data_IF_395349230535
#
_entry.id   IF_395349230535
#
_cell.length_a   1.000
_cell.length_b   1.000
_cell.length_c   1.000
_cell.angle_alpha   90.00
_cell.angle_beta   90.00
_cell.angle_gamma   90.00
#
_symmetry.space_group_name_H-M   'P 1'
#
loop_
_entity.id
_entity.type
_entity.pdbx_description
1 polymer ?
#
# COMPACT_ATOMS: atom_id res chain seq x y z
N UNK A 1 -53.67 48.56 -2.57
CA UNK A 1 -52.00 48.84 -1.81
C UNK A 1 -51.89 47.96 -1.49
N UNK A 2 -52.75 46.53 -0.90
CA UNK A 2 -52.25 45.43 0.08
C UNK A 2 -51.74 44.43 -0.50
N UNK A 3 -52.08 44.12 -1.99
CA UNK A 3 -51.73 43.01 -2.88
C UNK A 3 -50.16 42.91 -3.04
N UNK A 4 -49.98 44.44 -4.02
CA UNK A 4 -48.55 44.64 -4.54
C UNK A 4 -47.87 44.92 -3.47
N UNK A 5 -47.59 45.20 -2.36
CA UNK A 5 -46.98 45.07 -1.00
C UNK A 5 -46.55 43.73 -1.00
N UNK A 6 -47.53 42.86 -0.81
CA UNK A 6 -47.77 41.31 -0.43
C UNK A 6 -46.69 40.83 -1.43
N UNK A 7 -46.86 41.21 -2.59
CA UNK A 7 -45.94 40.38 -3.70
C UNK A 7 -44.48 40.86 -3.68
N UNK A 8 -44.52 41.89 -3.10
CA UNK A 8 -43.18 42.24 -2.97
C UNK A 8 -42.18 42.37 -2.16
N UNK A 9 -43.06 41.37 -0.78
CA UNK A 9 -42.40 41.12 0.52
C UNK A 9 -41.86 39.44 -0.08
N UNK A 10 -43.30 39.04 -0.95
CA UNK A 10 -42.65 37.86 -1.41
C UNK A 10 -41.19 37.35 -1.83
N UNK A 11 -41.60 38.18 -2.53
CA UNK A 11 -40.27 38.33 -3.93
C UNK A 11 -38.88 38.66 -3.02
N UNK A 12 -38.81 39.61 -1.94
CA UNK A 12 -38.31 39.73 -1.41
C UNK A 12 -37.37 38.77 -0.03
N UNK A 13 -38.47 37.59 0.25
CA UNK A 13 -38.37 36.62 1.28
C UNK A 13 -38.06 35.55 0.23
N UNK A 14 -38.02 35.13 -0.75
CA UNK A 14 -37.48 34.39 -1.11
C UNK A 14 -36.18 34.61 -2.33
N UNK A 15 -35.79 35.93 -2.56
CA UNK A 15 -34.28 36.28 -2.30
C UNK A 15 -33.68 36.35 -1.16
N UNK A 16 -34.48 36.39 -0.43
CA UNK A 16 -33.29 36.23 1.45
C UNK A 16 -33.28 34.72 1.42
N UNK A 17 -33.75 33.65 0.97
CA UNK A 17 -34.07 32.44 1.48
C UNK A 17 -32.82 31.95 0.44
N UNK A 18 -33.02 32.21 -1.07
CA UNK A 18 -31.81 31.91 -1.95
C UNK A 18 -30.48 32.44 -1.07
N UNK A 19 -30.08 33.51 -0.69
CA UNK A 19 -28.94 33.65 -0.10
C UNK A 19 -28.17 33.16 0.83
N UNK A 20 -29.47 32.68 2.00
CA UNK A 20 -29.33 31.83 3.13
C UNK A 20 -29.07 30.38 2.36
N UNK A 21 -29.50 29.55 1.65
CA UNK A 21 -29.58 28.62 0.73
C UNK A 21 -28.19 28.55 0.18
N UNK A 22 -27.74 29.09 -0.73
CA UNK A 22 -26.56 29.41 -0.97
C UNK A 22 -24.87 29.31 0.13
N UNK A 23 -25.36 30.60 1.20
CA UNK A 23 -24.05 30.31 1.98
C UNK A 23 -24.33 28.98 2.93
N UNK A 24 -25.52 28.55 3.25
CA UNK A 24 -25.44 26.72 3.87
C UNK A 24 -24.77 25.70 2.56
N UNK A 25 -24.94 25.90 1.64
CA UNK A 25 -24.01 24.93 0.81
C UNK A 25 -22.86 24.95 0.74
N UNK A 26 -22.24 26.65 0.51
CA UNK A 26 -20.73 27.00 0.74
C UNK A 26 -20.19 26.35 1.96
N UNK A 27 -20.98 26.18 3.10
CA UNK A 27 -20.57 26.10 4.14
C UNK A 27 -20.65 24.39 4.46
N UNK A 28 -21.42 23.77 3.80
CA UNK A 28 -21.16 22.14 3.51
C UNK A 28 -19.93 21.77 2.64
N UNK A 29 -19.96 22.55 1.34
CA UNK A 29 -19.33 22.26 0.66
C UNK A 29 -17.56 22.63 1.31
N UNK A 30 -17.29 23.29 2.40
CA UNK A 30 -16.08 23.85 3.12
C UNK A 30 -16.01 22.92 3.78
N UNK A 31 -17.11 22.41 4.90
CA UNK A 31 -17.09 20.99 5.86
C UNK A 31 -16.68 20.09 5.29
N UNK A 32 -16.74 19.43 4.00
CA UNK A 32 -16.48 18.56 3.32
C UNK A 32 -15.55 18.32 2.29
N UNK A 33 -14.69 19.39 1.91
CA UNK A 33 -12.84 19.72 1.55
C UNK A 33 -12.17 19.93 2.72
N UNK A 34 -12.51 20.36 3.74
CA UNK A 34 -11.67 20.17 5.38
C UNK A 34 -11.45 18.70 5.51
N UNK A 35 -12.61 17.72 5.63
CA UNK A 35 -12.84 16.66 6.21
C UNK A 35 -11.91 15.85 5.14
N UNK A 36 -12.31 15.69 3.69
CA UNK A 36 -11.21 15.08 3.05
C UNK A 36 -9.71 15.27 2.95
N UNK A 37 -9.41 16.53 3.38
CA UNK A 37 -7.83 17.40 3.39
C UNK A 37 -7.14 16.47 4.89
N UNK A 38 -8.12 16.14 6.23
CA UNK A 38 -7.87 16.03 7.10
C UNK A 38 -7.86 14.45 7.13
N UNK A 39 -8.76 13.81 6.21
CA UNK A 39 -8.74 11.95 5.69
C UNK A 39 -6.95 12.12 5.09
N UNK A 40 -6.97 13.08 3.86
CA UNK A 40 -5.51 12.59 3.73
C UNK A 40 -4.87 12.63 4.29
N UNK A 41 -4.45 14.08 5.06
CA UNK A 41 -2.74 14.30 5.88
C UNK A 41 -3.14 12.76 6.76
N UNK A 42 -4.31 12.62 7.20
CA UNK A 42 -4.27 11.45 8.11
C UNK A 42 -4.01 10.23 7.53
N UNK A 43 -4.23 9.59 6.40
CA UNK A 43 -3.98 8.23 6.01
C UNK A 43 -2.48 8.43 4.85
N UNK A 44 -2.03 9.32 4.76
CA UNK A 44 -0.47 10.03 4.36
C UNK A 44 0.32 9.87 5.52
N UNK A 45 0.34 10.01 7.01
CA UNK A 45 0.74 10.10 8.18
C UNK A 45 0.98 8.43 8.36
N UNK A 46 -0.38 7.55 8.53
CA UNK A 46 -0.63 6.81 8.60
C UNK A 46 0.04 5.79 7.59
N UNK A 47 0.18 5.71 6.58
CA UNK A 47 0.88 5.76 5.27
C UNK A 47 2.69 6.07 5.18
N UNK A 48 3.04 6.85 5.91
CA UNK A 48 4.11 7.79 6.29
C UNK A 48 5.61 7.00 6.13
N UNK A 49 5.07 5.86 6.41
CA UNK A 49 6.42 4.27 6.41
C UNK A 49 6.57 4.21 4.91
N UNK A 50 5.60 4.47 3.86
CA UNK A 50 5.51 4.00 2.31
C UNK A 50 5.55 5.66 2.33
N UNK A 51 6.63 6.37 2.47
CA UNK A 51 7.27 7.73 1.26
C UNK A 51 7.41 7.54 0.14
N UNK A 52 7.34 6.12 -0.27
CA UNK A 52 7.33 6.34 -1.80
C UNK A 52 6.17 6.33 -2.78
N UNK A 53 5.25 6.00 -1.77
CA UNK A 53 4.07 6.33 -2.10
C UNK A 53 3.28 7.56 -2.00
N UNK A 54 3.70 8.02 -1.21
CA UNK A 54 3.47 9.91 -1.18
C UNK A 54 4.58 10.52 -2.46
N UNK A 55 5.39 10.09 -1.72
CA UNK A 55 6.46 10.93 -2.98
C UNK A 55 6.16 10.02 -4.48
N UNK A 56 5.51 9.30 -4.84
CA UNK A 56 5.03 8.88 -5.96
C UNK A 56 4.06 9.75 -6.52
N UNK A 57 2.88 9.96 -5.83
CA UNK A 57 1.96 10.41 -6.02
C UNK A 57 2.17 11.97 -6.24
N UNK A 58 3.21 12.75 -5.57
CA UNK A 58 3.51 13.87 -5.73
C UNK A 58 4.45 13.75 -7.08
N UNK A 59 5.39 13.14 -7.57
CA UNK A 59 6.05 12.95 -8.67
C UNK A 59 5.38 12.48 -9.82
N UNK A 60 3.98 11.90 -9.45
CA UNK A 60 3.55 11.35 -10.81
C UNK A 60 1.95 12.76 -10.97
N UNK A 61 2.26 13.88 -10.02
CA UNK A 61 1.86 15.29 -10.24
C UNK A 61 2.58 15.89 -11.46
N UNK A 62 3.91 15.88 -11.39
CA UNK A 62 4.65 16.76 -11.94
C UNK A 62 4.73 16.31 -13.25
N UNK A 63 4.59 14.66 -13.34
CA UNK A 63 4.81 13.60 -14.82
C UNK A 63 2.87 13.71 -15.25
N UNK A 64 2.77 15.01 -15.95
CA UNK A 64 1.88 14.58 -17.12
C UNK A 64 1.95 13.07 -17.32
N UNK A 65 0.60 12.22 -17.86
CA UNK A 65 0.22 10.72 -17.99
C UNK A 65 0.74 10.87 -19.73
N UNK A 66 2.41 10.42 -19.84
CA UNK A 66 2.69 10.07 -20.79
C UNK A 66 1.76 9.66 -21.91
N UNK A 67 1.45 10.13 -22.58
CA UNK A 67 0.44 9.47 -23.70
C UNK A 67 1.59 8.65 -24.37
N UNK A 68 0.98 7.48 -25.23
CA UNK A 68 2.05 6.96 -25.91
C UNK A 68 1.75 7.19 -26.97
N UNK A 69 2.33 7.71 -28.27
CA UNK A 69 2.27 8.14 -29.71
C UNK A 69 2.13 7.49 -30.40
N UNK A 70 3.35 6.43 -30.28
CA UNK A 70 3.60 5.29 -31.31
C UNK A 70 4.31 3.91 -30.93
N UNK A 71 3.56 3.06 -30.92
CA UNK A 71 4.55 1.40 -30.96
C UNK A 71 5.09 1.16 -32.42
N UNK A 72 6.20 -0.14 -31.90
CA UNK A 72 6.37 -0.34 -32.89
C UNK A 72 5.56 -2.25 -32.94
N UNK A 73 4.61 -2.63 -33.74
CA UNK A 73 4.02 -3.86 -33.61
C UNK A 73 4.79 -5.17 -34.31
N UNK A 74 5.93 -4.58 -35.07
CA UNK A 74 7.03 -5.90 -35.53
C UNK A 74 8.01 -4.72 -35.90
N UNK A 75 9.82 -5.27 -36.56
CA UNK A 75 10.85 -4.70 -36.70
C UNK A 75 10.56 -3.44 -38.09
N UNK A 76 9.55 -3.71 -38.52
CA UNK A 76 9.41 -2.82 -39.75
C UNK A 76 8.04 -2.37 -39.93
N UNK A 77 7.07 -2.16 -38.50
CA UNK A 77 5.53 -1.48 -38.48
C UNK A 77 5.58 -0.80 -37.60
N UNK A 78 5.23 0.61 -37.74
CA UNK A 78 5.40 1.68 -36.77
C UNK A 78 3.88 1.94 -36.56
N UNK A 79 2.91 1.74 -35.29
CA UNK A 79 1.72 2.48 -35.22
C UNK A 79 1.53 3.43 -34.81
N UNK A 80 0.97 4.78 -35.17
CA UNK A 80 0.71 6.25 -34.26
C UNK A 80 -1.19 6.02 -34.07
N UNK A 81 -1.63 5.30 -34.39
CA UNK A 81 -3.16 5.16 -33.88
C UNK A 81 -3.74 5.13 -32.62
N UNK A 82 -4.26 5.55 -31.58
CA UNK A 82 -4.39 5.77 -30.37
C UNK A 82 -5.45 4.33 -29.83
N UNK A 83 -5.87 3.96 -31.15
CA UNK A 83 -7.35 2.61 -30.85
C UNK A 83 -6.46 1.54 -30.93
N UNK A 84 -5.81 1.48 -32.21
CA UNK A 84 -4.82 0.64 -32.67
C UNK A 84 -3.42 -0.32 -31.66
N UNK A 85 -2.93 1.19 -30.93
CA UNK A 85 -2.18 1.18 -30.27
C UNK A 85 -2.78 0.12 -29.09
N UNK A 86 -3.62 0.45 -28.53
CA UNK A 86 -4.26 -0.07 -27.15
C UNK A 86 -4.79 -1.46 -26.87
N UNK A 87 -5.18 -2.08 -28.73
CA UNK A 87 -6.00 -3.11 -29.19
C UNK A 87 -4.12 -4.28 -28.84
N UNK A 88 -3.09 -3.69 -29.93
CA UNK A 88 -2.33 -4.46 -30.11
C UNK A 88 -1.25 -4.30 -28.10
N UNK A 89 -1.35 -3.35 -28.01
CA UNK A 89 -0.71 -3.38 -26.19
C UNK A 89 -1.88 -4.79 -25.21
N UNK A 90 -2.94 -4.71 -25.52
CA UNK A 90 -3.80 -5.58 -25.27
C UNK A 90 -3.81 -7.28 -25.53
N UNK A 91 -3.16 -7.49 -26.48
CA UNK A 91 -3.20 -8.38 -27.60
C UNK A 91 -1.93 -8.93 -26.60
N UNK A 92 -0.69 -7.87 -27.07
CA UNK A 92 0.67 -8.24 -26.40
C UNK A 92 0.39 -9.24 -25.25
N UNK A 93 -0.34 -8.05 -23.84
CA UNK A 93 0.20 -8.51 -22.82
C UNK A 93 -0.59 -9.83 -21.99
N UNK A 94 -1.92 -10.02 -22.72
CA UNK A 94 -3.29 -10.88 -22.78
C UNK A 94 -2.14 -12.16 -23.22
N UNK A 95 -1.59 -12.56 -24.29
CA UNK A 95 -0.45 -12.90 -24.67
C UNK A 95 1.03 -13.95 -23.63
N UNK A 96 1.24 -12.74 -23.31
CA UNK A 96 2.45 -12.76 -22.49
C UNK A 96 2.12 -12.96 -21.63
N UNK A 97 0.68 -13.45 -20.66
CA UNK A 97 0.11 -13.66 -19.41
C UNK A 97 -0.66 -14.70 -18.98
N UNK A 98 -0.62 -14.90 -20.74
CA UNK A 98 -1.48 -16.55 -21.13
C UNK A 98 -0.38 -17.85 -20.53
N UNK A 99 -0.76 -18.49 -19.62
CA UNK A 99 0.29 -19.71 -19.67
C UNK A 99 0.25 -20.78 -20.24
N UNK A 100 1.69 -20.87 -21.02
CA UNK A 100 1.74 -21.63 -22.28
C UNK A 100 1.72 -22.63 -21.78
N UNK A 101 1.23 -22.94 -20.68
CA UNK A 101 1.63 -24.55 -19.81
C UNK A 101 0.84 -25.09 -19.52
N UNK A 102 -0.26 -25.54 -20.14
CA UNK A 102 -0.80 -26.82 -19.93
C UNK A 102 -0.86 -28.15 -18.90
N UNK A 103 0.14 -27.92 -18.14
CA UNK A 103 0.48 -28.77 -16.91
C UNK A 103 -0.63 -29.40 -16.19
N UNK A 104 -0.66 -30.42 -16.45
CA UNK A 104 -1.54 -31.54 -15.51
C UNK A 104 -0.99 -31.51 -14.06
N UNK A 105 -2.21 -31.07 -13.20
CA UNK A 105 -1.87 -31.35 -12.06
C UNK A 105 -1.24 -32.80 -11.28
N UNK A 106 -1.33 -33.30 -12.41
CA UNK A 106 -0.43 -34.83 -11.83
C UNK A 106 1.03 -34.83 -12.63
N UNK A 107 1.39 -33.68 -13.36
CA UNK A 107 3.17 -33.01 -13.87
C UNK A 107 3.48 -31.97 -12.81
N UNK A 108 2.82 -31.38 -12.53
CA UNK A 108 3.20 -30.84 -11.08
C UNK A 108 3.41 -31.26 -9.98
N UNK A 109 2.93 -32.05 -9.27
CA UNK A 109 2.86 -33.01 -8.35
C UNK A 109 4.57 -34.45 -8.50
N UNK A 110 4.61 -34.74 -9.92
CA UNK A 110 5.14 -35.48 -10.19
C UNK A 110 7.06 -34.49 -10.11
N UNK A 111 6.87 -33.56 -10.93
CA UNK A 111 7.80 -32.56 -10.47
C UNK A 111 8.14 -31.84 -8.80
N UNK A 112 7.39 -32.18 -8.20
CA UNK A 112 7.55 -31.86 -6.98
C UNK A 112 8.02 -32.49 -5.70
N UNK A 113 7.86 -34.02 -6.14
CA UNK A 113 8.02 -34.74 -5.67
C UNK A 113 9.37 -35.55 -6.24
N UNK A 114 9.66 -34.97 -7.24
CA UNK A 114 11.15 -35.24 -7.79
C UNK A 114 12.49 -34.27 -7.19
N UNK A 115 12.01 -33.37 -6.20
CA UNK A 115 12.67 -32.14 -5.95
C UNK A 115 13.28 -33.17 -5.13
N UNK A 116 14.80 -33.01 -5.05
CA UNK A 116 15.30 -33.55 -3.86
C UNK A 116 15.74 -32.19 -2.84
N UNK A 117 14.80 -32.31 -2.04
CA UNK A 117 14.99 -31.07 -0.78
C UNK A 117 15.39 -31.47 0.07
N UNK A 118 16.44 -30.86 0.82
CA UNK A 118 17.09 -31.56 1.50
C UNK A 118 16.76 -31.68 3.14
N UNK A 119 16.14 -32.70 3.70
CA UNK A 119 15.56 -32.97 4.98
C UNK A 119 16.45 -32.47 6.06
N UNK A 120 15.83 -31.83 6.88
CA UNK A 120 16.70 -31.61 7.76
C UNK A 120 16.64 -33.08 8.98
N UNK A 121 17.98 -33.56 9.39
CA UNK A 121 18.14 -34.83 9.81
C UNK A 121 17.33 -34.63 11.54
N UNK A 122 17.22 -35.40 12.19
CA UNK A 122 16.52 -35.67 13.50
C UNK A 122 17.19 -34.74 14.56
N UNK A 123 18.77 -34.82 14.67
CA UNK A 123 19.12 -33.66 15.70
C UNK A 123 18.85 -32.66 15.39
N UNK A 124 18.71 -31.90 14.14
CA UNK A 124 18.77 -30.27 13.81
C UNK A 124 16.99 -29.88 13.74
N UNK A 125 16.32 -31.26 14.09
CA UNK A 125 14.64 -30.89 14.53
C UNK A 125 14.58 -30.72 16.00
N UNK A 126 15.07 -31.62 16.71
CA UNK A 126 15.26 -31.77 18.29
C UNK A 126 16.22 -30.17 18.61
N UNK A 127 17.02 -29.93 17.85
CA UNK A 127 17.50 -28.42 18.19
C UNK A 127 16.89 -26.82 18.03
N UNK A 128 16.18 -27.27 16.96
CA UNK A 128 15.21 -26.34 16.24
C UNK A 128 13.85 -26.53 17.55
N UNK A 129 13.69 -27.18 17.89
CA UNK A 129 12.69 -27.19 18.38
C UNK A 129 12.72 -27.50 19.99
N UNK A 130 13.90 -26.86 20.75
CA UNK A 130 14.23 -26.87 22.01
C UNK A 130 14.31 -25.66 22.38
N UNK A 131 13.82 -25.04 23.51
CA UNK A 131 13.92 -23.60 24.12
C UNK A 131 14.99 -23.06 23.88
N UNK A 132 14.60 -21.59 23.42
CA UNK A 132 16.00 -20.69 22.96
C UNK A 132 16.28 -20.05 24.24
N UNK A 133 17.70 -20.66 24.20
CA UNK A 133 18.57 -19.94 25.36
C UNK A 133 18.74 -18.59 25.53
N UNK A 134 18.98 -17.83 26.85
CA UNK A 134 19.51 -16.92 27.17
C UNK A 134 20.51 -16.28 25.83
N UNK A 135 21.91 -17.03 26.16
CA UNK A 135 23.01 -16.75 25.35
C UNK A 135 22.62 -16.38 24.31
N UNK A 136 21.95 -17.57 23.44
CA UNK A 136 21.65 -17.39 21.97
C UNK A 136 20.79 -15.93 21.62
N UNK A 137 20.36 -15.54 22.34
CA UNK A 137 19.43 -14.14 22.60
C UNK A 137 20.67 -13.23 22.54
N UNK A 138 21.47 -13.33 23.78
CA UNK A 138 22.33 -12.19 23.71
C UNK A 138 23.40 -12.46 22.18
N UNK A 139 23.93 -13.21 22.12
CA UNK A 139 24.63 -13.50 20.63
C UNK A 139 23.81 -12.77 19.41
N UNK A 140 22.48 -13.57 19.19
CA UNK A 140 21.54 -12.40 17.79
C UNK A 140 21.75 -11.23 18.34
N UNK A 141 21.23 -10.92 19.37
CA UNK A 141 21.26 -8.92 19.93
C UNK A 141 23.05 -8.59 19.31
N UNK A 142 23.69 -9.05 20.08
CA UNK A 142 25.16 -8.73 19.53
C UNK A 142 25.72 -8.82 18.31
N UNK A 143 25.11 -9.53 17.51
CA UNK A 143 24.74 -9.71 15.50
C UNK A 143 24.05 -8.64 15.05
N UNK A 144 23.48 -8.18 15.72
CA UNK A 144 22.60 -6.71 14.55
C UNK A 144 23.54 -5.98 14.13
N UNK A 145 23.56 -5.45 12.91
CA UNK A 145 24.36 -4.80 12.15
C UNK A 145 23.68 -2.95 12.39
N UNK A 146 24.72 -2.36 13.17
CA UNK A 146 24.47 -1.06 13.56
C UNK A 146 24.40 -0.18 12.70
N UNK A 147 23.23 0.79 13.08
CA UNK A 147 23.30 2.36 11.71
C UNK A 147 22.67 1.60 10.56
N UNK A 148 21.25 0.62 10.47
CA UNK A 148 20.38 0.13 9.75
C UNK A 148 19.36 1.23 10.31
N UNK A 149 18.60 1.67 9.50
CA UNK A 149 16.78 2.50 9.72
C UNK A 149 16.42 0.85 10.59
N UNK A 150 15.34 1.60 11.49
CA UNK A 150 14.14 0.51 12.19
C UNK A 150 13.22 0.31 10.86
N UNK A 151 12.90 -0.86 11.48
CA UNK A 151 11.94 -1.29 10.81
C UNK A 151 10.67 -0.85 10.90
N UNK A 152 9.40 -1.23 10.66
CA UNK A 152 8.10 -0.68 10.72
C UNK A 152 7.57 -0.86 12.10
N UNK A 153 8.19 -1.32 12.77
CA UNK A 153 7.93 -0.97 14.52
C UNK A 153 8.51 0.50 15.06
N UNK A 154 9.42 0.61 14.24
CA UNK A 154 10.59 2.09 14.66
C UNK A 154 10.92 1.55 15.63
N UNK A 155 11.52 0.80 16.29
CA UNK A 155 12.61 0.34 16.99
C UNK A 155 13.91 0.17 16.47
N UNK A 156 14.92 1.13 17.33
CA UNK A 156 16.35 1.26 16.63
C UNK A 156 16.90 -0.47 17.00
N UNK A 157 18.21 -0.88 15.87
CA UNK A 157 18.45 -2.30 16.75
C UNK A 157 18.99 -1.61 17.86
N UNK A 158 19.69 -0.53 18.15
CA UNK A 158 20.34 -0.06 19.46
C UNK A 158 19.49 -0.09 20.91
N UNK A 159 18.45 0.00 20.61
CA UNK A 159 17.27 -0.13 21.61
C UNK A 159 17.35 -1.64 22.43
N UNK A 160 17.29 -2.57 20.99
CA UNK A 160 17.83 -3.79 21.66
C UNK A 160 19.46 -3.98 22.31
N UNK A 161 20.11 -4.02 22.23
CA UNK A 161 21.55 -3.28 22.49
C UNK A 161 21.63 -2.98 23.83
N UNK A 162 20.95 -1.77 23.79
CA UNK A 162 21.13 -1.41 25.42
C UNK A 162 20.19 -2.11 26.66
N UNK A 163 18.92 -2.86 25.85
CA UNK A 163 18.05 -3.40 27.11
C UNK A 163 18.22 -5.23 26.46
N UNK A 164 18.82 -5.14 26.31
CA UNK A 164 19.14 -6.74 26.15
C UNK A 164 19.18 -7.64 27.30
N UNK A 165 19.24 -7.22 28.60
CA UNK A 165 19.52 -8.24 29.77
C UNK A 165 17.62 -8.04 30.13
N UNK A 166 17.49 -7.05 30.10
CA UNK A 166 16.10 -6.83 30.47
C UNK A 166 15.09 -7.27 29.40
N UNK A 167 15.21 -7.45 28.61
CA UNK A 167 14.65 -8.50 27.30
C UNK A 167 14.59 -9.88 27.70
N UNK A 168 15.74 -10.55 28.36
CA UNK A 168 15.63 -11.58 28.73
C UNK A 168 15.30 -12.19 30.22
N UNK A 169 15.17 -11.38 30.81
CA UNK A 169 14.50 -11.15 32.40
C UNK A 169 12.97 -11.11 32.11
N UNK A 170 12.37 -10.44 31.61
CA UNK A 170 11.30 -10.10 31.05
C UNK A 170 10.35 -11.33 29.44
N UNK A 171 10.23 -12.36 30.38
CA UNK A 171 9.69 -13.29 28.90
C UNK A 171 8.79 -13.14 28.15
N UNK A 172 9.33 -12.25 27.15
CA UNK A 172 8.34 -12.09 26.16
C UNK A 172 8.13 -12.89 25.03
N UNK A 173 9.12 -14.10 25.36
CA UNK A 173 8.60 -15.78 24.98
C UNK A 173 8.16 -16.21 25.51
N UNK A 174 7.79 -16.08 26.49
CA UNK A 174 7.30 -16.91 27.42
C UNK A 174 6.24 -17.77 27.30
N UNK A 175 5.72 -18.97 27.19
CA UNK A 175 4.84 -19.70 26.89
C UNK A 175 3.66 -19.29 27.24
N UNK A 176 2.88 -19.50 25.67
CA UNK A 176 1.79 -18.70 25.40
C UNK A 176 1.04 -19.63 26.42
N UNK A 177 0.67 -18.62 27.34
CA UNK A 177 -0.51 -19.07 28.38
C UNK A 177 -1.56 -19.61 27.86
N UNK A 178 -1.93 -21.04 27.56
CA UNK A 178 -3.49 -21.95 27.68
C UNK A 178 -4.07 -21.85 28.72
#
# INVERSE_FOLDING_TARGET
MTYAEDILKEADQTKLTYVIAQRQCARAQWKCNIKSQLYHKFALYKKGDKNGKLLALLAREDYSRPAIHAINKNETELITNPIEINQNLAEYYQNLYTTKLEKTPSEIANYLQNLDLPNLSLEHRTFLDSPIQEQETLEAIAALPQGKTPGPDGIPNMWYLNYATLLIITDVFGPLRH
#
